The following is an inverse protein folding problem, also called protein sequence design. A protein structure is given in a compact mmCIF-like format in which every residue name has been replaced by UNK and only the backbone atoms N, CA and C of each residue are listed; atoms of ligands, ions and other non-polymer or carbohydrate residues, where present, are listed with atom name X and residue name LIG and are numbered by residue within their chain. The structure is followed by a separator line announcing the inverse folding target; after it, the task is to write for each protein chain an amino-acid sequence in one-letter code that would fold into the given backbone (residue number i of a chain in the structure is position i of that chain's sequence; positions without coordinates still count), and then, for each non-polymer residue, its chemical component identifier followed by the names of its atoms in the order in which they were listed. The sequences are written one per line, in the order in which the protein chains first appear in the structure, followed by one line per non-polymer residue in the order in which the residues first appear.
data_IF_083127756271
#
_entry.id   IF_083127756271
#
_cell.length_a   1.000
_cell.length_b   1.000
_cell.length_c   1.000
_cell.angle_alpha   90.00
_cell.angle_beta   90.00
_cell.angle_gamma   90.00
#
_symmetry.space_group_name_H-M   'P 1'
#
loop_
_entity.id
_entity.type
_entity.pdbx_description
1 polymer ?
#
# COMPACT_ATOMS: atom_id res chain seq x y z
N UNK A 1 9.88 -10.83 -2.68
CA UNK A 1 10.14 -10.50 -4.12
C UNK A 1 9.19 -9.00 -3.85
N UNK A 2 7.66 -9.23 -3.86
CA UNK A 2 7.23 -7.67 -4.44
C UNK A 2 7.08 -6.93 -2.67
N UNK A 3 7.12 -7.59 -1.88
CA UNK A 3 7.13 -7.33 -0.46
C UNK A 3 8.76 -6.60 0.10
N UNK A 4 9.37 -6.78 -0.48
CA UNK A 4 11.08 -6.45 -0.49
C UNK A 4 10.95 -4.93 -1.48
N UNK A 5 10.36 -5.47 -2.72
CA UNK A 5 10.43 -3.91 -3.42
C UNK A 5 10.02 -2.95 -2.76
N UNK A 6 8.49 -3.13 -2.19
CA UNK A 6 7.49 -2.39 -1.96
C UNK A 6 8.67 -1.82 -0.11
N UNK A 7 8.93 -2.45 0.56
CA UNK A 7 9.89 -1.99 1.93
C UNK A 7 11.19 -1.07 1.03
N UNK A 8 11.67 -1.45 0.20
CA UNK A 8 12.82 -0.36 -0.27
C UNK A 8 12.59 0.74 -0.94
N UNK A 9 11.32 0.77 -1.24
CA UNK A 9 10.43 1.98 -2.23
C UNK A 9 9.97 2.85 -0.94
N UNK A 10 8.60 2.20 -0.78
CA UNK A 10 7.71 3.11 0.27
C UNK A 10 8.43 3.70 0.78
N UNK A 11 9.70 3.65 1.70
CA UNK A 11 10.51 4.86 2.90
C UNK A 11 10.96 5.55 1.83
N UNK A 12 10.89 5.90 0.59
CA UNK A 12 11.37 7.03 -0.21
C UNK A 12 10.52 8.05 -0.63
N UNK A 13 9.06 7.66 -0.47
CA UNK A 13 8.00 8.65 -0.84
C UNK A 13 8.69 9.86 0.25
N UNK A 14 8.01 11.49 -0.42
CA UNK A 14 8.29 12.73 0.31
C UNK A 14 7.13 12.20 1.83
N UNK A 15 7.11 13.05 2.85
CA UNK A 15 6.56 12.93 4.07
C UNK A 15 5.36 13.38 4.01
N UNK A 16 4.74 13.77 2.93
CA UNK A 16 3.61 14.28 2.28
C UNK A 16 3.17 13.86 1.09
N UNK A 17 4.27 12.83 0.63
CA UNK A 17 3.86 11.87 -0.55
C UNK A 17 2.65 10.94 -0.70
N UNK A 18 2.45 10.54 -1.25
CA UNK A 18 1.11 8.82 -1.49
C UNK A 18 2.04 8.19 -2.67
N UNK A 19 2.01 6.49 -2.53
CA UNK A 19 1.87 5.59 -3.55
C UNK A 19 0.49 5.19 -3.82
N UNK A 20 0.04 5.32 -4.95
CA UNK A 20 -1.16 4.41 -5.28
C UNK A 20 -0.95 3.06 -5.74
N UNK A 21 -1.51 2.13 -5.65
CA UNK A 21 -1.12 1.01 -6.32
C UNK A 21 -2.55 0.17 -6.39
N UNK A 22 -2.24 -0.68 -7.84
CA UNK A 22 -3.56 -1.26 -8.35
C UNK A 22 -3.19 -2.47 -8.32
N UNK A 23 -3.97 -3.37 -7.68
CA UNK A 23 -3.93 -4.91 -6.91
C UNK A 23 -5.01 -5.49 -7.80
N UNK A 24 -4.71 -6.76 -8.22
CA UNK A 24 -5.60 -8.14 -8.22
C UNK A 24 -6.18 -8.43 -7.32
N UNK A 25 -7.43 -8.51 -6.92
CA UNK A 25 -8.29 -8.86 -5.78
C UNK A 25 -7.67 -10.50 -5.44
N UNK A 26 -7.33 -11.33 -6.44
CA UNK A 26 -6.67 -12.63 -6.36
C UNK A 26 -5.32 -13.07 -6.53
N UNK A 27 -4.97 -11.07 -6.01
CA UNK A 27 -3.44 -11.60 -5.84
C UNK A 27 -3.14 -10.89 -4.46
N UNK A 28 -4.15 -11.08 -3.68
CA UNK A 28 -4.63 -10.68 -1.87
C UNK A 28 -3.92 -8.95 -2.04
N UNK A 29 -4.95 -8.03 -2.89
CA UNK A 29 -5.33 -7.08 -2.87
C UNK A 29 -5.48 -6.19 -0.67
N UNK A 30 -6.43 -7.37 -0.21
CA UNK A 30 -6.89 -7.29 1.19
C UNK A 30 -5.64 -7.21 2.26
N UNK A 31 -5.01 -8.49 1.70
CA UNK A 31 -4.03 -9.28 2.41
C UNK A 31 -2.95 -8.21 2.67
N UNK A 32 -2.15 -7.79 1.47
CA UNK A 32 -1.33 -6.54 0.90
C UNK A 32 -1.87 -5.05 1.90
N UNK A 33 -3.12 -4.87 1.63
CA UNK A 33 -3.61 -3.94 2.50
C UNK A 33 -2.87 -3.89 4.10
N UNK A 34 -3.60 -5.09 4.48
CA UNK A 34 -3.11 -5.20 6.02
C UNK A 34 -1.71 -5.81 6.66
N UNK A 35 -0.90 -5.85 5.50
CA UNK A 35 0.63 -6.08 5.69
C UNK A 35 1.02 -5.34 5.21
N UNK A 36 0.93 -4.25 4.42
CA UNK A 36 1.39 -2.23 4.71
C UNK A 36 1.23 -1.97 5.69
N UNK A 37 -0.25 -1.63 6.65
CA UNK A 37 -0.65 -1.54 7.82
C UNK A 37 0.16 -1.63 8.60
N UNK A 38 0.39 -3.48 8.87
CA UNK A 38 1.01 -3.82 9.99
C UNK A 38 2.50 -3.25 10.02
N UNK A 39 3.41 -2.92 8.53
CA UNK A 39 4.65 -2.10 8.48
C UNK A 39 4.51 -0.78 8.89
N UNK A 40 3.71 -0.21 9.65
CA UNK A 40 3.52 1.17 9.83
C UNK A 40 3.49 2.22 8.77
N UNK A 41 2.93 1.62 7.69
CA UNK A 41 2.20 2.71 6.78
C UNK A 41 0.73 3.12 6.70
N UNK A 42 0.18 3.92 6.65
CA UNK A 42 -0.96 4.56 6.64
C UNK A 42 -1.66 4.17 5.32
N UNK A 43 -2.29 2.90 5.05
CA UNK A 43 -2.88 1.57 3.80
C UNK A 43 -4.37 2.28 3.97
N UNK A 44 -5.05 3.14 2.94
CA UNK A 44 -6.55 2.74 2.58
C UNK A 44 -6.91 2.37 1.23
N UNK A 45 -8.09 1.96 1.19
CA UNK A 45 -8.35 1.53 -0.42
C UNK A 45 -9.51 2.75 -0.91
N UNK A 46 -8.87 3.51 -1.95
CA UNK A 46 -9.40 4.49 -2.86
C UNK A 46 -10.29 3.87 -3.48
N UNK A 47 -10.53 3.07 -4.20
CA UNK A 47 -11.30 2.27 -5.44
C UNK A 47 -11.40 0.75 -4.60
N UNK A 48 -12.43 0.06 -6.20
CA UNK A 48 -12.41 -0.92 -6.78
C UNK A 48 -13.04 -1.35 -7.49
N UNK A 49 -12.48 -2.17 -9.03
CA UNK A 49 -13.21 -1.89 -10.08
C UNK A 49 -12.86 -3.46 -10.57
N UNK A 50 -13.63 -4.18 -11.44
CA UNK A 50 -13.20 -5.46 -12.49
C UNK A 50 -12.83 -6.38 -12.09
N UNK A 51 -12.21 -7.06 -10.57
CA UNK A 51 -11.73 -7.41 -9.72
C UNK A 51 -10.37 -7.15 -9.69
N UNK A 52 -10.06 -5.77 -9.31
CA UNK A 52 -9.04 -5.02 -8.61
C UNK A 52 -9.37 -4.37 -7.21
N UNK A 53 -8.26 -3.87 -6.32
CA UNK A 53 -8.03 -2.97 -5.64
C UNK A 53 -7.46 -1.81 -6.07
N UNK A 54 -7.77 -0.67 -5.87
CA UNK A 54 -6.93 0.84 -5.71
C UNK A 54 -6.43 0.79 -4.51
N UNK A 55 -5.33 1.06 -3.67
CA UNK A 55 -4.81 1.08 -2.58
C UNK A 55 -4.06 2.23 -2.51
N UNK A 56 -4.10 3.11 -1.40
CA UNK A 56 -3.11 4.83 -0.95
C UNK A 56 -2.52 3.97 -0.12
N UNK A 57 -0.92 4.14 -0.11
CA UNK A 57 -0.04 4.02 1.04
C UNK A 57 0.75 5.21 1.08
N UNK A 58 0.76 5.59 2.35
CA UNK A 58 1.62 7.18 2.93
C UNK A 58 2.44 6.40 3.94
N UNK A 59 3.72 6.66 4.17
CA UNK A 59 4.19 6.76 5.62
C UNK A 59 3.28 6.80 7.13
N UNK A 60 3.46 6.81 7.70
CA UNK A 60 2.69 6.96 8.98
C UNK A 60 3.55 7.84 9.42
N UNK A 61 3.14 9.11 10.40
CA UNK A 61 3.53 10.03 10.76
C UNK A 61 4.30 9.57 11.98
N UNK A 62 5.50 9.87 12.94
CA UNK A 62 5.85 8.86 14.18
C UNK A 62 4.56 9.70 15.28
N UNK A 63 4.46 8.80 16.01
CA UNK A 63 3.31 9.22 16.86
C UNK A 63 3.91 10.39 17.97
#
# INVERSE_FOLDING_TARGET
ALHELLLAWLPRLDPAGRAVLVVGKNLGADSLQRWLSERGYRCARLAAAKGFRVLEARLSAPA
#
